data_IF_263228859915
#
_entry.id   IF_263228859915
#
_cell.length_a   1.000
_cell.length_b   1.000
_cell.length_c   1.000
_cell.angle_alpha   90.00
_cell.angle_beta   90.00
_cell.angle_gamma   90.00
#
_symmetry.space_group_name_H-M   'P 1'
#
loop_
_entity.id
_entity.type
_entity.pdbx_description
1 polymer ?
#
# COMPACT_ATOMS: atom_id res chain seq x y z
N UNK A 1 40.62 -7.74 55.64
CA UNK A 1 40.37 -6.94 54.92
C UNK A 1 40.61 -6.97 53.43
N UNK A 2 41.06 -7.69 52.89
CA UNK A 2 40.97 -8.28 51.26
C UNK A 2 40.14 -9.19 50.78
N UNK A 3 39.25 -9.73 51.87
CA UNK A 3 37.99 -10.17 51.33
C UNK A 3 36.89 -9.69 50.82
N UNK A 4 36.40 -8.41 51.05
CA UNK A 4 35.38 -7.43 50.64
C UNK A 4 35.37 -6.99 49.52
N UNK A 5 36.79 -6.81 48.71
CA UNK A 5 37.20 -6.08 47.12
C UNK A 5 37.01 -7.04 46.04
N UNK A 6 37.14 -7.86 46.22
CA UNK A 6 36.81 -9.72 45.27
C UNK A 6 35.52 -9.77 44.68
N UNK A 7 34.42 -9.51 46.11
CA UNK A 7 33.12 -9.13 45.47
C UNK A 7 32.28 -8.43 45.18
N UNK A 8 32.72 -7.05 45.06
CA UNK A 8 32.97 -5.89 44.23
C UNK A 8 32.62 -6.20 42.49
N UNK A 9 34.01 -6.39 42.51
CA UNK A 9 34.52 -6.60 41.30
C UNK A 9 33.40 -7.97 40.34
N UNK A 10 33.47 -8.96 41.11
CA UNK A 10 32.52 -9.74 40.46
C UNK A 10 30.84 -9.47 39.75
N UNK A 11 30.33 -8.48 40.93
CA UNK A 11 29.13 -8.29 40.58
C UNK A 11 29.15 -7.11 39.35
N UNK A 12 30.19 -6.27 39.62
CA UNK A 12 30.46 -5.41 38.10
C UNK A 12 30.77 -5.79 36.90
N UNK A 13 31.15 -7.29 36.93
CA UNK A 13 31.87 -8.06 35.65
C UNK A 13 30.26 -8.60 35.40
N UNK A 14 29.39 -8.91 36.21
CA UNK A 14 28.04 -9.76 35.85
C UNK A 14 27.34 -8.43 35.29
N UNK A 15 27.40 -7.51 35.97
CA UNK A 15 26.24 -6.53 35.53
C UNK A 15 26.79 -5.87 34.06
N UNK A 16 28.01 -5.81 33.29
CA UNK A 16 29.01 -5.14 32.24
C UNK A 16 28.25 -6.82 31.03
N UNK A 17 28.09 -7.54 31.64
CA UNK A 17 27.54 -8.84 29.99
C UNK A 17 25.71 -9.00 29.88
N UNK A 18 25.35 -8.30 31.06
CA UNK A 18 23.85 -8.28 30.16
C UNK A 18 23.14 -6.52 29.89
N UNK A 19 24.61 -6.48 29.14
CA UNK A 19 24.39 -4.90 28.50
C UNK A 19 23.29 -4.97 27.38
N UNK A 20 22.12 -5.98 27.25
CA UNK A 20 21.23 -6.03 26.37
C UNK A 20 20.90 -4.31 25.61
N UNK A 21 21.24 -4.78 24.32
CA UNK A 21 21.00 -3.60 23.44
C UNK A 21 19.95 -4.21 22.61
N UNK A 22 18.65 -3.59 22.95
CA UNK A 22 17.43 -3.82 22.39
C UNK A 22 17.66 -3.94 20.73
N UNK A 23 18.35 -2.97 20.04
CA UNK A 23 18.63 -2.62 18.44
C UNK A 23 19.43 -3.12 17.86
N UNK A 24 20.21 -3.96 18.73
CA UNK A 24 21.69 -4.73 17.57
C UNK A 24 21.23 -6.10 16.85
N UNK A 25 20.84 -6.41 15.54
CA UNK A 25 20.19 -6.93 14.62
C UNK A 25 21.45 -8.45 15.04
N UNK A 26 21.94 -8.06 15.30
CA UNK A 26 22.94 -9.63 16.00
C UNK A 26 22.69 -10.14 17.51
N UNK A 27 21.95 -9.17 18.04
CA UNK A 27 21.66 -9.49 19.51
C UNK A 27 20.72 -11.31 19.39
N UNK A 28 20.00 -11.66 17.95
CA UNK A 28 19.38 -13.07 18.24
C UNK A 28 19.34 -13.63 17.55
N UNK A 29 19.91 -15.16 17.57
CA UNK A 29 19.66 -16.15 16.75
C UNK A 29 18.33 -16.13 15.69
N UNK A 30 18.19 -16.63 14.68
CA UNK A 30 17.35 -17.20 13.89
C UNK A 30 16.51 -17.35 14.61
N UNK A 31 16.72 -18.88 15.23
CA UNK A 31 15.62 -19.73 16.20
C UNK A 31 14.96 -18.90 17.01
N UNK A 32 15.77 -17.97 17.57
CA UNK A 32 14.85 -17.32 18.69
C UNK A 32 14.23 -16.18 18.29
N UNK A 33 14.42 -15.62 17.14
CA UNK A 33 13.47 -14.79 16.48
C UNK A 33 12.22 -15.57 15.42
N UNK A 34 12.66 -16.50 15.06
CA UNK A 34 11.25 -17.42 14.84
C UNK A 34 10.59 -17.79 15.72
N UNK A 35 10.64 -18.10 16.93
CA UNK A 35 9.90 -18.73 18.36
C UNK A 35 9.30 -17.37 18.69
N UNK A 36 9.68 -15.85 18.90
CA UNK A 36 9.55 -14.80 18.99
C UNK A 36 8.50 -14.56 18.10
N UNK A 37 8.58 -14.14 17.00
CA UNK A 37 7.65 -13.87 16.12
C UNK A 37 6.70 -14.91 15.60
N UNK A 38 6.59 -16.35 15.48
CA UNK A 38 5.77 -16.62 15.47
C UNK A 38 4.80 -16.98 16.66
N UNK A 39 5.19 -17.02 17.76
CA UNK A 39 4.17 -16.87 19.01
C UNK A 39 3.50 -15.47 18.67
N UNK A 40 1.73 -16.30 19.09
CA UNK A 40 0.79 -15.18 19.19
C UNK A 40 0.59 -13.60 20.02
N UNK A 41 1.89 -13.64 20.73
CA UNK A 41 1.88 -12.61 21.92
C UNK A 41 2.92 -11.36 21.35
N UNK A 42 2.63 -10.85 20.73
CA UNK A 42 3.32 -9.84 19.97
C UNK A 42 4.31 -8.43 20.87
N UNK A 43 3.98 -8.94 22.30
CA UNK A 43 4.62 -8.11 23.51
C UNK A 43 5.34 -8.82 24.03
N UNK A 44 5.92 -9.92 23.54
CA UNK A 44 7.65 -10.54 23.21
C UNK A 44 7.89 -10.45 21.96
N UNK A 45 7.84 -9.79 20.60
CA UNK A 45 8.67 -9.43 19.74
C UNK A 45 9.63 -9.03 20.32
N UNK A 46 10.76 -9.04 19.31
CA UNK A 46 11.87 -8.00 19.71
C UNK A 46 11.49 -6.03 18.95
N UNK A 47 11.64 -4.93 20.25
CA UNK A 47 11.31 -4.06 19.94
C UNK A 47 11.63 -3.40 18.61
N UNK A 48 10.93 -2.87 17.46
CA UNK A 48 10.93 -1.83 16.65
C UNK A 48 11.71 -1.17 16.82
N UNK A 49 12.35 -0.50 15.87
CA UNK A 49 13.17 0.61 15.71
C UNK A 49 12.29 1.88 15.23
N UNK A 50 11.66 3.00 15.99
CA UNK A 50 11.27 3.64 15.36
C UNK A 50 11.50 5.36 15.66
N UNK A 51 10.87 5.96 15.02
CA UNK A 51 11.37 7.23 14.72
C UNK A 51 10.42 8.32 16.03
N UNK A 52 10.40 9.16 16.19
CA UNK A 52 9.50 9.54 17.06
C UNK A 52 8.20 10.34 16.48
N UNK A 53 8.34 10.44 15.30
CA UNK A 53 6.98 10.90 14.44
C UNK A 53 6.00 9.58 14.41
N UNK A 54 7.06 8.20 14.15
CA UNK A 54 5.91 7.02 13.95
C UNK A 54 5.57 6.46 15.34
N UNK A 55 5.96 6.67 16.51
CA UNK A 55 6.11 6.23 17.99
C UNK A 55 4.23 6.48 18.14
N UNK A 56 4.00 7.83 18.14
CA UNK A 56 2.37 8.39 18.77
C UNK A 56 1.30 7.03 18.16
N UNK A 57 1.32 6.96 16.98
CA UNK A 57 0.45 6.40 16.16
C UNK A 57 1.04 4.76 15.33
N UNK A 58 1.82 4.14 16.23
CA UNK A 58 2.38 3.48 16.08
C UNK A 58 1.19 1.57 16.31
N UNK A 59 0.97 0.85 14.86
CA UNK A 59 0.58 -0.23 15.61
C UNK A 59 1.05 -1.41 15.01
N UNK A 60 1.96 -2.59 15.28
CA UNK A 60 2.52 -3.31 14.80
C UNK A 60 1.91 -4.15 13.46
N UNK A 61 3.09 -4.34 12.24
CA UNK A 61 2.33 -5.41 11.17
C UNK A 61 1.65 -6.68 12.10
N UNK A 62 0.61 -7.67 11.06
CA UNK A 62 0.21 -8.42 11.22
C UNK A 62 -0.85 -9.19 10.44
N UNK A 63 -1.89 -9.93 10.81
CA UNK A 63 -2.83 -10.54 9.90
C UNK A 63 -3.91 -9.63 10.20
N UNK A 64 -4.49 -9.19 8.25
CA UNK A 64 -5.65 -8.08 8.51
C UNK A 64 -6.83 -8.65 9.70
N UNK A 65 -7.63 -7.81 9.90
CA UNK A 65 -8.91 -7.80 10.47
C UNK A 65 -9.75 -7.98 9.67
N UNK A 66 -10.97 -8.48 9.83
CA UNK A 66 -12.28 -8.69 8.99
C UNK A 66 -12.51 -6.93 8.59
N UNK A 67 -13.24 -7.12 7.14
CA UNK A 67 -13.19 -5.96 6.39
C UNK A 67 -14.90 -5.02 6.95
N UNK A 68 -14.83 -4.22 7.28
CA UNK A 68 -15.58 -2.86 7.97
C UNK A 68 -16.20 -2.01 6.72
N UNK A 69 -17.65 -2.16 6.52
CA UNK A 69 -18.63 -1.75 5.31
C UNK A 69 -19.00 -0.57 6.48
N UNK A 70 -19.19 1.09 5.18
CA UNK A 70 -19.66 1.80 5.78
C UNK A 70 -21.35 1.78 6.22
N UNK A 71 -21.73 2.47 7.13
CA UNK A 71 -23.01 2.05 7.77
C UNK A 71 -24.36 2.68 6.89
N UNK A 72 -23.41 3.50 5.67
CA UNK A 72 -24.46 4.36 4.80
C UNK A 72 -24.48 2.97 2.97
N UNK A 73 -23.21 2.43 3.28
CA UNK A 73 -23.19 1.25 2.01
C UNK A 73 -22.81 -0.17 2.67
N UNK A 74 -23.61 -0.28 3.40
CA UNK A 74 -22.95 -2.07 4.07
C UNK A 74 -23.06 -2.87 2.74
N UNK A 75 -22.55 -4.18 3.09
CA UNK A 75 -22.60 -5.15 1.88
C UNK A 75 -23.51 -6.12 1.74
N UNK A 76 -23.68 -6.32 0.87
CA UNK A 76 -24.77 -7.41 0.42
C UNK A 76 -24.02 -7.84 -0.49
N UNK A 77 -24.31 -9.10 -0.66
CA UNK A 77 -24.00 -9.98 -1.91
C UNK A 77 -24.33 -9.77 -3.55
N UNK A 78 -25.80 -9.37 -3.40
CA UNK A 78 -26.19 -8.92 -4.80
C UNK A 78 -25.47 -7.35 -4.85
N UNK A 79 -25.04 -6.55 -4.17
CA UNK A 79 -24.58 -5.11 -4.48
C UNK A 79 -23.09 -5.58 -4.64
N UNK A 80 -22.19 -6.05 -4.12
CA UNK A 80 -21.10 -6.93 -4.49
C UNK A 80 -21.07 -7.34 -6.27
N UNK A 81 -21.85 -8.26 -6.30
CA UNK A 81 -22.49 -8.66 -7.75
C UNK A 81 -22.75 -7.76 -8.84
N UNK A 82 -23.42 -6.80 -8.56
CA UNK A 82 -23.81 -5.81 -9.02
C UNK A 82 -22.72 -4.40 -9.25
N UNK A 83 -21.61 -4.58 -8.62
CA UNK A 83 -20.64 -3.83 -8.28
C UNK A 83 -19.50 -4.44 -9.37
N UNK A 84 -19.07 -5.46 -8.86
CA UNK A 84 -18.60 -6.47 -10.26
C UNK A 84 -18.98 -6.27 -11.36
N UNK A 85 -20.16 -6.54 -11.74
CA UNK A 85 -20.83 -6.30 -12.65
C UNK A 85 -20.26 -4.98 -13.69
N UNK A 86 -20.26 -4.02 -13.12
CA UNK A 86 -19.95 -2.77 -13.43
C UNK A 86 -18.98 -2.40 -13.78
N UNK A 87 -17.93 -2.80 -13.05
CA UNK A 87 -16.53 -2.87 -12.82
C UNK A 87 -16.02 -3.60 -14.12
N UNK A 88 -16.47 -4.24 -14.69
CA UNK A 88 -15.75 -5.25 -16.14
C UNK A 88 -16.98 -4.26 -17.11
N UNK A 89 -17.56 -3.51 -16.67
CA UNK A 89 -18.34 -2.60 -18.05
C UNK A 89 -17.61 -1.49 -18.64
N UNK A 90 -17.41 -1.85 -19.92
CA UNK A 90 -16.45 -0.89 -20.98
C UNK A 90 -17.59 0.35 -21.10
N UNK A 91 -19.00 0.73 -21.03
CA UNK A 91 -20.28 1.01 -21.63
C UNK A 91 -20.15 2.40 -20.52
N UNK A 92 -19.42 1.79 -18.90
CA UNK A 92 -19.42 3.42 -18.23
C UNK A 92 -18.34 3.86 -19.02
N UNK A 93 -17.72 3.82 -20.04
CA UNK A 93 -16.67 4.86 -20.37
C UNK A 93 -17.26 5.45 -21.87
N UNK A 94 -16.65 7.00 -22.34
CA UNK A 94 -16.73 7.46 -23.57
C UNK A 94 -16.77 6.72 -24.95
N UNK A 95 -16.33 6.01 -25.13
CA UNK A 95 -15.77 5.05 -26.71
C UNK A 95 -16.50 3.75 -25.71
N UNK A 96 -17.09 3.62 -24.89
CA UNK A 96 -17.44 1.90 -24.85
C UNK A 96 -16.19 0.74 -24.75
N UNK A 97 -15.08 1.11 -24.63
CA UNK A 97 -14.09 0.12 -24.60
C UNK A 97 -13.11 -0.45 -23.33
N UNK A 98 -13.35 1.33 -22.57
CA UNK A 98 -12.34 1.20 -21.30
C UNK A 98 -13.44 0.50 -19.96
N UNK A 99 -13.25 -0.57 -19.21
CA UNK A 99 -13.33 -0.26 -17.62
C UNK A 99 -12.72 -0.57 -17.11
N UNK A 100 -13.00 -0.35 -15.52
CA UNK A 100 -12.10 -0.06 -14.63
C UNK A 100 -11.24 -1.38 -14.61
N UNK A 101 -11.54 -2.72 -14.85
CA UNK A 101 -10.68 -3.71 -15.05
C UNK A 101 -9.91 -3.73 -16.34
N UNK A 102 -9.86 -2.51 -17.23
CA UNK A 102 -8.71 -2.76 -18.07
C UNK A 102 -7.39 -2.22 -17.73
N UNK A 103 -7.66 -1.05 -16.63
CA UNK A 103 -5.75 -0.97 -15.39
C UNK A 103 -6.06 -1.31 -14.26
N UNK A 104 -6.99 -2.40 -13.78
CA UNK A 104 -6.84 -3.21 -12.53
C UNK A 104 -7.30 -4.44 -13.05
N UNK A 105 -6.14 -4.98 -14.00
CA UNK A 105 -6.27 -6.14 -14.08
C UNK A 105 -6.79 -7.51 -12.85
N UNK A 106 -7.58 -8.71 -12.73
CA UNK A 106 -7.39 -9.55 -12.15
C UNK A 106 -6.47 -10.66 -11.64
N UNK A 107 -5.96 -10.84 -13.43
CA UNK A 107 -4.72 -11.61 -13.64
C UNK A 107 -3.27 -10.69 -13.55
N UNK A 108 -3.26 -9.69 -13.43
CA UNK A 108 -2.02 -9.11 -12.54
C UNK A 108 -2.23 -8.21 -11.68
N UNK A 109 -2.91 -8.89 -10.50
CA UNK A 109 -3.18 -8.70 -8.91
C UNK A 109 -3.56 -7.30 -8.64
N UNK A 110 -5.05 -6.88 -9.75
CA UNK A 110 -5.81 -6.05 -9.82
C UNK A 110 -4.64 -4.64 -10.14
N UNK A 111 -3.94 -4.93 -10.83
CA UNK A 111 -3.00 -3.50 -11.60
C UNK A 111 -3.15 -3.70 -13.32
N UNK A 112 -1.86 -2.86 -14.10
CA UNK A 112 -2.22 -3.62 -15.14
C UNK A 112 -0.80 -4.00 -15.86
N UNK A 113 0.35 -3.73 -14.60
CA UNK A 113 1.49 -3.91 -15.13
C UNK A 113 2.60 -3.04 -15.99
N UNK A 114 1.77 -1.97 -16.21
CA UNK A 114 2.40 -0.87 -17.09
C UNK A 114 3.05 0.31 -15.91
N UNK A 115 4.10 0.95 -16.76
CA UNK A 115 4.18 2.39 -16.09
C UNK A 115 3.30 3.24 -15.90
N UNK A 116 2.32 3.51 -16.82
CA UNK A 116 0.93 4.16 -16.33
C UNK A 116 0.13 3.73 -17.53
N UNK A 117 -0.63 3.77 -16.93
CA UNK A 117 -2.19 2.92 -17.89
C UNK A 117 -2.61 4.07 -18.78
N UNK A 118 -2.86 3.47 -20.20
CA UNK A 118 -3.50 3.61 -21.55
C UNK A 118 -5.40 3.86 -21.40
N UNK A 119 -5.72 4.72 -21.14
CA UNK A 119 -7.14 5.35 -21.21
C UNK A 119 -7.53 5.53 -22.83
N UNK A 120 -8.60 6.70 -22.89
CA UNK A 120 -9.24 7.19 -23.52
C UNK A 120 -8.33 7.59 -24.88
N UNK A 121 -8.28 7.16 -26.11
CA UNK A 121 -7.89 7.48 -27.29
C UNK A 121 -6.42 7.35 -27.18
N UNK A 122 -5.84 6.08 -26.18
CA UNK A 122 -4.69 5.82 -25.89
C UNK A 122 -3.61 6.75 -25.28
N UNK A 123 -4.48 7.88 -24.37
CA UNK A 123 -3.85 9.01 -23.68
C UNK A 123 -3.34 8.18 -22.58
N UNK A 124 -2.55 8.71 -21.68
CA UNK A 124 -1.51 8.36 -20.45
C UNK A 124 -1.89 8.88 -19.62
N UNK A 125 -1.96 8.79 -18.16
CA UNK A 125 -1.99 9.70 -17.29
C UNK A 125 -0.41 9.87 -16.22
N UNK A 126 -0.06 10.40 -15.37
CA UNK A 126 1.55 10.66 -15.20
C UNK A 126 2.14 9.33 -14.10
N UNK A 127 0.81 9.11 -13.15
CA UNK A 127 1.22 7.85 -12.29
C UNK A 127 0.56 6.29 -12.25
N UNK A 128 1.05 5.34 -11.69
CA UNK A 128 0.70 4.08 -11.60
C UNK A 128 -0.29 3.52 -11.13
N UNK A 129 -1.05 2.60 -11.97
CA UNK A 129 -2.18 2.19 -10.96
C UNK A 129 -1.82 0.79 -10.14
N UNK A 130 -2.66 1.78 -9.02
CA UNK A 130 -1.79 0.81 -7.70
C UNK A 130 -3.06 -0.68 -7.83
N UNK A 131 -2.45 -1.36 -6.94
CA UNK A 131 -3.31 -2.61 -6.65
C UNK A 131 -4.89 -2.45 -6.27
N UNK A 132 -6.01 -3.06 -6.55
CA UNK A 132 -7.10 -3.04 -5.97
C UNK A 132 -6.72 -3.75 -4.37
N UNK A 133 -6.30 -4.56 -4.59
CA UNK A 133 -6.16 -5.81 -3.52
C UNK A 133 -5.73 -5.29 -2.07
N UNK A 134 -6.91 -5.34 -0.78
CA UNK A 134 -7.48 -4.69 -0.02
C UNK A 134 -7.72 -3.18 0.06
N UNK A 135 -7.74 -3.12 -0.84
CA UNK A 135 -8.22 -1.68 -1.15
C UNK A 135 -8.79 -0.67 -0.04
N UNK A 136 -10.10 -1.54 0.63
CA UNK A 136 -10.84 -1.45 1.61
C UNK A 136 -10.40 -0.63 3.12
N UNK A 137 -9.29 -1.80 3.71
CA UNK A 137 -8.56 -1.40 4.26
C UNK A 137 -7.79 0.36 4.17
N UNK A 138 -7.66 1.01 3.11
CA UNK A 138 -7.10 2.35 3.13
C UNK A 138 -8.43 3.67 3.46
N UNK A 139 -8.08 4.81 4.15
CA UNK A 139 -8.41 5.85 4.89
C UNK A 139 -8.51 7.11 3.84
N UNK A 140 -7.98 7.22 2.28
CA UNK A 140 -7.69 7.57 1.21
C UNK A 140 -7.53 7.39 0.32
N UNK A 141 -7.78 7.80 -1.05
CA UNK A 141 -7.72 7.23 -1.96
C UNK A 141 -6.67 7.94 -3.37
N UNK A 142 -5.96 7.56 -4.49
CA UNK A 142 -5.12 8.15 -5.20
C UNK A 142 -3.79 8.50 -4.53
N UNK A 143 -2.72 8.17 -4.94
CA UNK A 143 -1.32 8.56 -4.60
C UNK A 143 -0.86 9.96 -3.66
N UNK A 144 -1.84 10.79 -4.04
CA UNK A 144 -2.23 11.86 -3.29
C UNK A 144 -3.22 12.28 -2.27
N UNK A 145 -4.26 11.59 -2.45
CA UNK A 145 -4.97 11.31 -1.33
C UNK A 145 -6.43 12.16 -1.40
N UNK A 146 -6.26 12.64 -2.82
CA UNK A 146 -7.78 13.33 -3.34
C UNK A 146 -9.05 12.75 -2.36
N UNK A 147 -9.10 11.41 -2.78
CA UNK A 147 -10.54 10.81 -2.30
C UNK A 147 -10.47 10.58 -1.05
N UNK A 148 -11.71 10.76 0.07
CA UNK A 148 -11.56 10.37 1.00
C UNK A 148 -12.34 9.11 1.47
N UNK A 149 -13.10 8.65 0.72
CA UNK A 149 -13.97 7.64 0.56
C UNK A 149 -13.85 6.97 -1.18
N UNK A 150 -14.29 5.35 -1.26
CA UNK A 150 -14.44 4.47 -2.34
C UNK A 150 -15.42 5.19 -3.14
N UNK A 151 -16.75 5.39 -2.89
CA UNK A 151 -17.78 5.88 -3.92
C UNK A 151 -17.35 6.96 -4.28
N UNK A 152 -16.79 7.89 -3.78
CA UNK A 152 -16.02 8.96 -3.80
C UNK A 152 -14.82 9.26 -5.69
N UNK A 153 -14.15 8.04 -4.85
CA UNK A 153 -12.78 7.11 -5.85
C UNK A 153 -12.99 7.08 -7.18
N UNK A 154 -14.67 6.45 -7.46
CA UNK A 154 -15.39 5.76 -7.95
C UNK A 154 -15.38 6.74 -9.85
N UNK A 155 -16.09 7.76 -9.01
CA UNK A 155 -16.72 8.76 -9.89
C UNK A 155 -15.41 9.34 -11.02
N UNK A 156 -13.85 9.64 -10.14
CA UNK A 156 -12.68 10.36 -10.77
C UNK A 156 -12.08 9.53 -12.11
N UNK A 157 -12.01 8.20 -12.66
CA UNK A 157 -11.75 7.95 -13.41
C UNK A 157 -12.87 7.81 -14.33
N UNK A 158 -14.02 7.77 -14.14
CA UNK A 158 -14.69 7.96 -15.44
C UNK A 158 -14.59 8.82 -16.03
N UNK A 159 -14.66 9.98 -15.17
CA UNK A 159 -14.96 11.51 -15.62
C UNK A 159 -13.55 11.80 -16.29
N UNK A 160 -12.05 11.59 -16.13
CA UNK A 160 -10.79 11.98 -16.00
C UNK A 160 -10.47 11.76 -17.68
N UNK A 161 -10.34 12.94 -18.59
CA UNK A 161 -10.55 12.99 -19.73
C UNK A 161 -9.53 11.94 -20.33
N UNK A 162 -8.00 11.62 -19.52
CA UNK A 162 -7.16 10.70 -20.22
C UNK A 162 -7.73 9.19 -19.49
N UNK A 163 -8.30 9.09 -19.13
CA UNK A 163 -8.62 7.72 -18.49
C UNK A 163 -9.81 7.17 -19.07
N UNK A 164 -11.50 7.24 -18.93
CA UNK A 164 -12.60 6.65 -19.00
C UNK A 164 -13.39 8.05 -20.06
N UNK A 165 -13.04 9.42 -20.00
CA UNK A 165 -13.63 10.43 -20.14
C UNK A 165 -14.76 10.39 -20.24
N UNK A 166 -15.85 10.28 -19.28
CA UNK A 166 -17.48 10.51 -19.78
C UNK A 166 -18.15 10.77 -18.20
N UNK A 167 -18.65 11.91 -18.07
CA UNK A 167 -18.99 12.68 -17.34
C UNK A 167 -19.99 11.57 -16.78
N UNK A 168 -19.93 11.57 -15.12
CA UNK A 168 -20.82 10.28 -14.51
C UNK A 168 -22.56 10.69 -14.75
N UNK A 169 -23.32 11.61 -14.87
CA UNK A 169 -24.16 11.80 -15.08
C UNK A 169 -24.60 10.96 -16.86
N UNK A 170 -23.45 10.98 -17.48
CA UNK A 170 -23.77 10.70 -18.95
C UNK A 170 -23.37 8.92 -19.25
N UNK A 171 -22.77 8.25 -18.19
CA UNK A 171 -22.20 7.14 -17.82
C UNK A 171 -23.65 6.42 -16.82
N UNK A 172 -24.37 6.96 -16.19
CA UNK A 172 -25.30 6.55 -15.58
C UNK A 172 -27.07 6.76 -16.47
N UNK A 173 -26.80 7.88 -17.47
CA UNK A 173 -28.20 7.09 -18.52
C UNK A 173 -27.75 6.49 -19.69
N UNK A 174 -26.04 5.67 -19.84
CA UNK A 174 -25.93 4.65 -20.71
C UNK A 174 -26.73 3.21 -19.73
N UNK A 175 -26.34 3.39 -18.27
CA UNK A 175 -26.64 1.95 -17.96
C UNK A 175 -28.03 2.11 -17.22
N UNK A 176 -28.81 3.00 -17.22
CA UNK A 176 -30.58 2.84 -17.53
C UNK A 176 -30.79 2.19 -18.65
N UNK A 177 -30.50 3.29 -19.69
CA UNK A 177 -30.68 2.68 -21.18
C UNK A 177 -30.97 0.58 -21.44
N UNK A 178 -29.98 0.16 -20.55
CA UNK A 178 -29.90 -1.00 -20.92
C UNK A 178 -30.83 -1.95 -19.85
N UNK A 179 -31.99 -2.70 -19.95
CA UNK A 179 -33.04 -2.85 -19.46
C UNK A 179 -32.50 -4.28 -18.40
N UNK A 180 -31.35 -4.65 -18.78
CA UNK A 180 -31.26 -6.14 -18.11
C UNK A 180 -30.13 -5.27 -16.43
N UNK A 181 -30.32 -4.20 -16.28
CA UNK A 181 -29.32 -3.78 -15.33
C UNK A 181 -30.80 -3.78 -14.28
N UNK A 182 -31.84 -3.41 -14.38
CA UNK A 182 -32.70 -3.10 -13.35
C UNK A 182 -33.01 -4.24 -12.06
N UNK A 183 -33.18 -5.58 -13.10
CA UNK A 183 -33.13 -6.92 -11.96
C UNK A 183 -31.96 -6.72 -10.43
N UNK A 184 -30.71 -6.39 -11.12
CA UNK A 184 -29.36 -6.36 -10.19
C UNK A 184 -29.74 -4.77 -9.60
N UNK A 185 -29.98 -4.09 -9.69
CA UNK A 185 -30.16 -2.75 -8.72
C UNK A 185 -31.84 -3.14 -7.91
N UNK A 186 -32.55 -3.28 -7.85
CA UNK A 186 -33.15 -4.20 -7.83
C UNK A 186 -33.53 -5.56 -6.70
N UNK A 187 -32.10 -6.10 -6.32
CA UNK A 187 -31.74 -7.02 -5.84
C UNK A 187 -30.79 -5.80 -4.79
N UNK A 188 -29.82 -5.70 -5.30
CA UNK A 188 -28.92 -4.77 -4.46
C UNK A 188 -29.38 -3.74 -3.51
N UNK A 189 -30.78 -3.19 -4.28
CA UNK A 189 -30.99 -1.55 -3.25
C UNK A 189 -32.72 -1.62 -3.13
N UNK A 190 -33.26 -2.85 -3.37
CA UNK A 190 -34.56 -2.52 -3.09
C UNK A 190 -35.24 -1.87 -4.35
N UNK A 191 -34.89 -1.13 -5.54
CA UNK A 191 -35.17 -0.57 -6.29
C UNK A 191 -34.92 -0.97 -7.54
N UNK A 192 -35.69 -0.75 -8.70
CA UNK A 192 -34.77 -0.66 -10.08
C UNK A 192 -34.28 0.43 -10.61
N UNK A 193 -34.25 1.74 -9.79
CA UNK A 193 -33.73 3.43 -10.27
C UNK A 193 -32.16 2.62 -9.93
N UNK A 194 -31.76 3.82 -11.04
CA UNK A 194 -30.33 3.39 -11.35
C UNK A 194 -29.80 5.06 -10.83
N UNK A 195 -28.64 5.35 -10.14
CA UNK A 195 -28.15 6.76 -9.83
C UNK A 195 -26.98 6.82 -9.89
N UNK A 196 -26.34 7.82 -10.20
CA UNK A 196 -24.97 8.18 -10.05
C UNK A 196 -24.35 7.45 -8.40
N UNK A 197 -24.89 7.65 -7.12
CA UNK A 197 -24.20 6.76 -6.20
C UNK A 197 -24.71 5.70 -5.97
N UNK A 198 -25.95 5.07 -6.11
CA UNK A 198 -25.88 3.47 -6.60
C UNK A 198 -25.05 2.55 -7.40
N UNK A 199 -24.26 3.01 -8.30
CA UNK A 199 -23.37 2.74 -9.43
C UNK A 199 -22.08 3.04 -8.11
N UNK A 200 -21.93 4.38 -7.56
CA UNK A 200 -20.61 4.31 -7.15
C UNK A 200 -20.67 3.69 -5.78
N UNK A 201 -21.53 3.52 -4.81
CA UNK A 201 -21.92 2.41 -3.95
C UNK A 201 -21.90 0.98 -4.05
N UNK A 202 -22.12 0.46 -5.54
CA UNK A 202 -21.91 -1.11 -6.03
C UNK A 202 -20.89 -1.01 -6.20
N UNK A 203 -19.73 -0.42 -7.11
CA UNK A 203 -18.50 -0.64 -7.19
C UNK A 203 -17.53 -0.57 -5.99
N UNK A 204 -17.83 0.32 -5.44
CA UNK A 204 -17.37 0.55 -4.14
C UNK A 204 -17.06 -1.04 -2.75
N UNK A 205 -18.68 -1.11 -3.01
CA UNK A 205 -18.75 -2.64 -2.05
C UNK A 205 -17.67 -3.70 -3.16
N UNK A 206 -17.97 -3.59 -4.18
CA UNK A 206 -17.52 -5.22 -4.99
C UNK A 206 -15.55 -4.35 -4.51
N UNK A 207 -15.21 -3.63 -5.00
CA UNK A 207 -13.60 -3.24 -4.51
C UNK A 207 -13.08 -3.54 -3.09
N UNK A 208 -14.10 -3.11 -1.79
CA UNK A 208 -13.85 -3.62 -0.64
C UNK A 208 -14.18 -4.90 -0.23
N UNK A 209 -14.83 -5.33 -1.32
CA UNK A 209 -14.38 -7.36 -1.04
C UNK A 209 -13.36 -7.90 -1.80
N UNK A 210 -12.28 -7.28 -2.47
CA UNK A 210 -11.04 -7.75 -3.03
C UNK A 210 -10.00 -7.78 -1.45
N UNK A 211 -10.00 -9.05 -1.06
CA UNK A 211 -9.51 -9.27 0.07
C UNK A 211 -8.46 -10.14 -0.29
N UNK A 212 -7.00 -10.21 0.22
CA UNK A 212 -6.28 -11.64 -0.22
C UNK A 212 -5.94 -11.99 0.96
N UNK A 213 -6.32 -13.58 0.52
CA UNK A 213 -5.95 -14.48 1.63
C UNK A 213 -5.07 -14.48 2.67
N UNK A 214 -4.71 -15.07 3.99
CA UNK A 214 -3.61 -15.09 4.20
C UNK A 214 -2.59 -15.38 4.01
N UNK A 215 -1.64 -14.95 3.85
CA UNK A 215 0.24 -14.67 3.65
C UNK A 215 0.97 -15.42 4.08
N UNK A 216 1.77 -16.04 3.59
CA UNK A 216 2.74 -16.69 4.72
C UNK A 216 3.47 -16.19 6.13
N UNK A 217 3.32 -14.91 5.51
CA UNK A 217 3.51 -14.04 7.46
C UNK A 217 2.49 -14.20 7.96
N UNK A 218 1.40 -14.39 7.21
CA UNK A 218 -0.17 -14.18 8.47
C UNK A 218 -0.20 -15.69 8.77
N UNK A 219 0.55 -16.47 7.94
CA UNK A 219 0.21 -18.00 9.04
C UNK A 219 1.44 -18.12 9.67
N UNK A 220 2.61 -17.47 9.38
CA UNK A 220 3.54 -17.35 10.54
C UNK A 220 3.50 -16.39 11.80
N UNK A 221 3.04 -15.63 11.59
CA UNK A 221 2.77 -14.83 13.02
C UNK A 221 1.35 -15.53 13.53
N UNK A 222 0.81 -16.01 13.20
CA UNK A 222 -0.39 -17.00 13.70
C UNK A 222 -0.18 -18.25 14.27
N UNK A 223 0.91 -18.43 14.52
CA UNK A 223 1.66 -19.57 15.29
C UNK A 223 2.55 -20.73 14.17
N UNK A 224 2.42 -20.82 12.71
CA UNK A 224 2.84 -21.74 12.01
C UNK A 224 4.32 -21.82 11.95
N UNK A 225 5.09 -21.52 12.51
CA UNK A 225 6.41 -21.40 13.29
C UNK A 225 7.53 -21.93 11.90
N UNK A 226 7.24 -22.69 10.71
CA UNK A 226 7.83 -23.33 9.92
C UNK A 226 7.46 -22.56 8.36
N UNK A 227 6.35 -21.89 8.63
CA UNK A 227 5.82 -20.69 7.11
C UNK A 227 7.04 -19.80 6.64
N UNK A 228 7.81 -19.56 7.10
CA UNK A 228 9.12 -18.87 6.84
C UNK A 228 10.59 -19.25 6.79
N UNK A 229 11.17 -19.19 5.87
CA UNK A 229 12.51 -19.48 5.79
C UNK A 229 13.37 -18.47 6.84
N UNK A 230 14.88 -18.88 6.96
CA UNK A 230 15.88 -17.96 7.60
C UNK A 230 16.09 -16.88 7.33
N UNK A 231 15.74 -16.74 5.77
CA UNK A 231 16.59 -15.56 5.42
C UNK A 231 14.70 -14.54 5.15
N UNK A 232 13.56 -15.09 5.34
CA UNK A 232 12.34 -14.65 5.60
C UNK A 232 12.34 -13.73 6.81
N UNK A 233 12.90 -14.73 8.09
CA UNK A 233 12.83 -14.23 9.36
C UNK A 233 13.35 -13.14 9.40
N UNK A 234 14.62 -13.44 9.30
CA UNK A 234 16.11 -12.06 9.28
C UNK A 234 15.70 -10.67 8.42
N UNK A 235 14.87 -11.16 7.66
CA UNK A 235 14.42 -9.99 6.88
C UNK A 235 13.20 -9.28 7.39
N UNK A 236 12.37 -10.03 8.45
CA UNK A 236 11.17 -9.33 9.03
C UNK A 236 11.76 -8.72 10.05
N UNK A 237 12.99 -9.38 10.58
CA UNK A 237 13.21 -8.70 11.80
C UNK A 237 14.15 -7.62 11.37
N UNK A 238 14.99 -7.11 10.34
CA UNK A 238 15.53 -6.05 9.60
C UNK A 238 14.49 -4.78 9.56
N UNK A 239 13.45 -5.24 8.71
CA UNK A 239 12.44 -4.64 8.38
C UNK A 239 11.35 -3.98 9.48
N UNK A 240 11.66 -4.39 10.98
CA UNK A 240 11.58 -3.97 11.73
C UNK A 240 11.99 -3.33 12.89
N UNK A 241 13.63 -3.21 12.33
CA UNK A 241 14.92 -2.74 12.80
C UNK A 241 15.65 -1.62 12.12
N UNK A 242 16.68 -2.02 11.55
CA UNK A 242 17.77 -1.68 10.94
C UNK A 242 17.34 -1.17 9.69
N UNK A 243 16.25 -1.76 8.92
CA UNK A 243 15.74 -1.28 7.60
C UNK A 243 14.79 -0.02 7.47
N UNK A 244 14.48 0.21 9.31
CA UNK A 244 12.97 0.96 9.16
C UNK A 244 12.34 1.25 8.77
N UNK A 245 12.01 0.01 7.86
CA UNK A 245 10.37 0.04 7.03
C UNK A 245 9.65 0.21 7.59
N UNK A 246 9.84 -0.24 8.76
CA UNK A 246 8.31 -0.41 9.66
C UNK A 246 7.79 1.46 9.90
N UNK A 247 8.67 2.15 10.40
CA UNK A 247 7.87 3.62 10.77
C UNK A 247 7.39 4.00 9.81
N UNK A 248 6.97 3.85 8.49
CA UNK A 248 5.79 4.18 7.40
C UNK A 248 5.03 3.09 7.18
N UNK A 249 5.59 1.51 6.60
CA UNK A 249 4.63 0.49 6.69
C UNK A 249 4.53 -0.40 7.70
N UNK A 250 3.87 -0.10 9.12
CA UNK A 250 3.03 -0.35 9.80
C UNK A 250 1.80 -1.00 9.81
N UNK A 251 1.22 -1.29 10.82
CA UNK A 251 -0.53 -1.61 10.98
C UNK A 251 -0.67 -2.94 10.11
N UNK A 252 -1.67 -3.96 10.41
CA UNK A 252 -2.34 -4.92 9.99
C UNK A 252 -1.79 -4.75 8.35
N UNK A 253 -2.34 -3.44 7.72
CA UNK A 253 -2.50 -3.17 5.96
C UNK A 253 -0.80 -3.12 5.44
N UNK A 254 0.39 -2.61 6.85
CA UNK A 254 1.07 -2.41 5.96
C UNK A 254 1.71 -1.21 5.44
N UNK A 255 0.94 0.30 5.87
CA UNK A 255 1.00 1.25 5.40
C UNK A 255 0.73 2.31 6.71
N UNK A 256 1.32 3.18 6.86
CA UNK A 256 0.78 4.44 7.94
C UNK A 256 -0.25 5.09 7.70
N UNK A 257 -0.73 4.94 6.41
CA UNK A 257 -1.74 5.46 5.51
C UNK A 257 -1.49 7.25 5.57
N UNK A 258 -0.35 8.04 5.76
CA UNK A 258 0.09 8.95 6.16
C UNK A 258 1.12 9.35 4.23
N UNK A 259 1.46 10.66 3.97
CA UNK A 259 1.83 11.08 3.03
C UNK A 259 3.53 11.66 3.26
N UNK A 260 4.56 10.88 2.77
CA UNK A 260 6.24 11.39 2.63
C UNK A 260 6.66 11.60 1.26
N UNK A 261 7.73 12.46 1.23
CA UNK A 261 8.33 12.91 0.52
C UNK A 261 9.70 11.80 0.10
N UNK A 262 9.71 10.90 -0.37
CA UNK A 262 11.24 10.28 -0.77
C UNK A 262 12.08 10.89 -1.54
N UNK A 263 11.97 12.14 -1.92
CA UNK A 263 13.00 12.26 -3.21
C UNK A 263 12.99 11.97 -4.84
N UNK A 264 11.50 11.90 -4.97
CA UNK A 264 11.28 11.23 -6.13
C UNK A 264 10.00 12.61 -7.01
N UNK A 265 9.93 13.52 -6.43
CA UNK A 265 9.31 14.53 -7.33
C UNK A 265 9.63 14.85 -8.39
N UNK A 266 11.19 14.93 -8.74
CA UNK A 266 11.05 15.23 -10.11
C UNK A 266 11.06 16.81 -10.24
N UNK A 267 11.59 17.19 -9.48
CA UNK A 267 11.36 18.88 -9.64
C UNK A 267 11.73 20.04 -10.49
N UNK A 268 10.71 21.05 -11.27
CA UNK A 268 11.22 21.26 -12.41
C UNK A 268 11.88 20.21 -13.37
N UNK A 269 11.79 18.90 -13.74
CA UNK A 269 12.30 17.80 -14.71
C UNK A 269 11.00 17.20 -14.77
N UNK A 270 11.87 16.54 -16.20
CA UNK A 270 10.78 15.43 -17.08
C UNK A 270 10.43 14.35 -15.32
N UNK A 271 9.09 13.83 -15.33
CA UNK A 271 8.12 13.29 -14.39
C UNK A 271 7.96 14.03 -13.23
N UNK A 272 7.99 15.22 -13.36
CA UNK A 272 7.51 15.75 -12.01
C UNK A 272 6.63 15.78 -11.90
N UNK A 273 6.04 15.24 -10.67
CA UNK A 273 5.24 15.44 -9.66
C UNK A 273 4.56 15.93 -8.33
N UNK A 274 4.38 17.17 -8.47
CA UNK A 274 3.88 17.97 -6.96
C UNK A 274 2.94 17.12 -5.60
N UNK A 275 2.30 15.92 -6.08
CA UNK A 275 2.28 15.03 -5.49
C UNK A 275 0.56 15.69 -4.73
N UNK A 276 0.62 15.61 -2.99
CA UNK A 276 -0.37 16.38 -2.55
C UNK A 276 -0.09 17.75 -2.40
N UNK A 277 0.51 18.45 -2.30
CA UNK A 277 0.70 19.94 -2.78
C UNK A 277 -0.58 20.08 -3.60
N UNK A 278 -0.62 19.66 -4.81
CA UNK A 278 -2.23 19.73 -5.68
C UNK A 278 -3.32 19.67 -5.05
N UNK A 279 -3.25 19.04 -3.78
CA UNK A 279 -4.73 18.58 -3.24
C UNK A 279 -4.61 19.71 -1.79
N UNK A 280 -3.80 19.78 -1.14
CA UNK A 280 -3.68 20.94 0.12
C UNK A 280 -3.07 22.40 -0.46
N UNK A 281 -2.62 22.67 -1.57
CA UNK A 281 -1.89 23.91 -1.53
C UNK A 281 -0.96 24.28 -0.59
N UNK A 282 -0.56 23.52 0.01
CA UNK A 282 0.71 23.87 1.03
C UNK A 282 1.92 22.95 1.16
N UNK A 283 3.16 24.37 0.85
CA UNK A 283 4.27 23.84 0.19
C UNK A 283 4.97 22.62 0.99
N UNK A 284 4.86 22.48 2.24
CA UNK A 284 5.18 21.24 2.88
C UNK A 284 4.83 19.63 2.36
N UNK A 285 3.65 20.04 1.73
CA UNK A 285 2.98 18.63 0.75
C UNK A 285 3.76 18.72 -0.31
N UNK A 286 4.53 19.32 -0.96
CA UNK A 286 5.14 19.03 -2.06
C UNK A 286 6.20 17.98 -2.34
N UNK A 287 5.77 17.37 -3.16
CA UNK A 287 6.08 16.12 -3.19
C UNK A 287 5.70 14.90 -2.30
N UNK A 288 5.34 15.12 -1.51
CA UNK A 288 4.52 13.89 -0.57
C UNK A 288 3.55 13.03 -1.89
N UNK A 289 3.59 11.49 -1.41
CA UNK A 289 2.96 10.68 -1.81
C UNK A 289 2.36 10.08 -0.78
N UNK A 290 1.26 9.33 -0.48
CA UNK A 290 0.32 8.14 0.29
C UNK A 290 1.75 6.86 0.31
N UNK A 291 1.86 6.34 1.72
CA UNK A 291 2.09 5.34 2.00
C UNK A 291 1.72 4.31 1.26
N UNK A 292 2.06 3.00 0.30
CA UNK A 292 1.23 2.32 -0.15
C UNK A 292 1.28 1.01 0.67
N UNK A 293 0.11 0.57 0.88
CA UNK A 293 0.12 -1.34 1.09
C UNK A 293 1.62 -1.83 0.66
N UNK A 294 1.92 -2.75 1.71
CA UNK A 294 2.88 -3.71 0.87
C UNK A 294 2.33 -4.73 1.03
N UNK A 295 1.16 -5.46 1.14
CA UNK A 295 0.54 -6.61 0.81
C UNK A 295 0.20 -6.79 -0.25
N UNK A 296 0.65 -7.67 -1.47
CA UNK A 296 0.94 -8.57 -2.31
C UNK A 296 2.22 -7.14 -3.26
N UNK A 297 2.67 -6.99 -3.00
CA UNK A 297 4.15 -5.90 -3.53
C UNK A 297 4.74 -6.50 -4.59
N UNK A 298 5.48 -7.83 -4.60
CA UNK A 298 6.07 -8.65 -5.30
C UNK A 298 5.17 -8.53 -6.90
N UNK A 299 3.57 -8.98 -6.66
CA UNK A 299 3.19 -8.78 -7.74
C UNK A 299 2.84 -7.66 -8.88
N UNK A 300 3.15 -6.51 -8.06
CA UNK A 300 2.67 -5.12 -8.24
C UNK A 300 3.55 -3.90 -8.93
N UNK A 301 4.49 -4.83 -9.44
CA UNK A 301 5.06 -3.97 -10.13
C UNK A 301 4.64 -3.28 -11.54
N UNK A 302 5.37 -2.16 -12.42
CA UNK A 302 6.24 -1.58 -11.73
C UNK A 302 5.81 -0.36 -10.42
N UNK A 303 6.83 -0.06 -9.34
CA UNK A 303 6.84 0.44 -8.53
C UNK A 303 6.88 1.88 -8.76
N UNK A 304 6.67 2.55 -7.08
CA UNK A 304 6.97 4.01 -6.46
C UNK A 304 5.04 4.53 -7.66
N UNK A 305 5.03 6.03 -7.27
CA UNK A 305 3.54 6.58 -7.68
C UNK A 305 4.08 6.81 -9.80
N UNK A 306 5.34 7.21 -9.88
CA UNK A 306 5.57 7.22 -11.38
C UNK A 306 6.08 5.47 -12.17
N UNK A 307 6.01 4.86 -11.98
CA UNK A 307 5.85 3.62 -12.20
C UNK A 307 6.79 2.77 -12.93
N UNK A 308 8.16 3.97 -12.14
CA UNK A 308 9.71 4.23 -13.32
C UNK A 308 10.95 2.42 -12.81
N UNK A 309 10.30 2.09 -11.68
CA UNK A 309 11.25 1.18 -11.16
C UNK A 309 10.60 -0.31 -10.94
N UNK A 310 11.05 -1.01 -12.14
CA UNK A 310 11.01 -2.45 -12.48
C UNK A 310 10.98 -3.92 -11.29
N UNK A 311 11.87 -3.66 -10.73
CA UNK A 311 12.13 -4.75 -9.80
C UNK A 311 12.19 -4.18 -8.39
N UNK A 312 11.84 -5.19 -7.09
CA UNK A 312 11.78 -4.93 -5.74
C UNK A 312 13.17 -4.64 -5.21
N UNK A 313 14.22 -5.65 -5.58
CA UNK A 313 15.58 -5.27 -4.94
C UNK A 313 16.21 -4.13 -5.03
N UNK A 314 15.52 -3.25 -6.38
CA UNK A 314 16.65 -2.24 -6.50
C UNK A 314 15.54 -0.94 -5.87
N UNK A 315 14.07 -1.33 -5.38
CA UNK A 315 13.90 0.08 -4.46
C UNK A 315 14.66 -0.54 -2.92
N UNK A 316 14.86 -1.42 -2.18
CA UNK A 316 15.44 -1.92 -1.51
C UNK A 316 16.57 -1.36 -1.11
N UNK A 317 17.26 -1.61 -2.33
CA UNK A 317 18.82 -1.07 -2.12
C UNK A 317 18.55 0.85 -2.33
N UNK A 318 17.67 1.40 -3.35
CA UNK A 318 17.55 2.76 -2.88
C UNK A 318 17.37 3.30 -1.42
N UNK A 319 16.38 2.87 -1.08
CA UNK A 319 16.10 3.05 0.58
C UNK A 319 17.78 2.56 1.17
N UNK A 320 18.16 1.92 0.87
CA UNK A 320 19.87 1.21 1.81
C UNK A 320 20.15 2.80 1.84
N UNK A 321 20.48 3.08 0.45
CA UNK A 321 21.39 4.37 -0.03
C UNK A 321 20.67 5.90 0.00
N UNK A 322 19.51 5.66 1.04
CA UNK A 322 18.73 7.57 1.47
C UNK A 322 17.78 7.52 0.48
N UNK A 323 17.31 6.92 -0.45
CA UNK A 323 16.83 7.18 -1.52
C UNK A 323 17.35 8.83 -2.60
N UNK A 324 16.42 9.13 -3.46
CA UNK A 324 16.88 10.42 -4.08
C UNK A 324 17.21 11.96 -3.07
N UNK A 325 18.21 12.34 -3.15
CA UNK A 325 18.32 13.84 -2.58
C UNK A 325 17.86 14.39 -3.98
N UNK A 326 17.17 15.38 -3.54
CA UNK A 326 17.23 16.35 -4.70
C UNK A 326 18.06 17.32 -4.18
N UNK A 327 18.23 18.27 -5.35
CA UNK A 327 19.32 20.13 -4.39
C UNK A 327 18.92 20.88 -5.19
N UNK A 328 18.57 22.20 -4.73
CA UNK A 328 18.06 23.02 -5.12
C UNK A 328 19.30 23.72 -6.59
N UNK A 329 18.76 23.82 -7.57
CA UNK A 329 19.97 24.89 -8.52
C UNK A 329 18.99 25.90 -9.31
N UNK A 330 20.24 26.91 -9.32
CA UNK A 330 19.33 28.48 -9.39
C UNK A 330 18.24 29.14 -8.51
N UNK A 331 17.16 29.24 -9.51
CA UNK A 331 16.06 30.06 -9.11
C UNK A 331 15.35 29.04 -7.99
N UNK A 332 15.81 27.69 -8.00
CA UNK A 332 15.08 26.78 -7.17
C UNK A 332 15.64 26.70 -5.84
N UNK A 333 16.71 27.46 -5.62
CA UNK A 333 17.36 27.59 -3.98
C UNK A 333 16.58 29.07 -3.20
N UNK A 334 15.84 29.46 -3.82
CA UNK A 334 14.75 30.14 -2.78
C UNK A 334 13.48 30.25 -3.19
N UNK A 335 13.03 29.29 -3.51
CA UNK A 335 11.70 28.66 -4.39
C UNK A 335 10.82 27.81 -2.60
N UNK A 336 10.02 28.35 -2.56
CA UNK A 336 9.25 28.02 -1.01
C UNK A 336 8.62 26.52 -1.18
N UNK A 337 8.56 26.38 -2.78
CA UNK A 337 7.88 24.99 -3.09
C UNK A 337 8.83 23.67 -3.11
N UNK A 338 10.06 24.29 -3.20
CA UNK A 338 11.24 23.17 -3.49
C UNK A 338 11.19 21.67 -2.37
N UNK A 339 10.72 21.00 -2.86
CA UNK A 339 10.25 19.53 -2.27
C UNK A 339 11.54 19.30 -1.35
N UNK A 340 11.31 19.05 0.37
CA UNK A 340 11.77 18.60 1.13
C UNK A 340 11.99 17.27 1.56
N UNK A 341 12.75 15.98 1.44
CA UNK A 341 12.78 14.74 1.37
C UNK A 341 12.09 14.51 3.24
N UNK A 342 11.36 13.29 3.48
CA UNK A 342 11.30 12.98 4.80
C UNK A 342 12.25 12.96 5.53
N UNK A 343 12.74 13.64 6.79
CA UNK A 343 14.08 12.81 7.64
C UNK A 343 13.64 11.47 8.19
N UNK A 344 12.56 10.88 7.85
CA UNK A 344 12.76 9.49 8.13
C UNK A 344 13.68 8.53 7.19
N UNK A 345 13.90 9.25 5.84
CA UNK A 345 14.56 8.86 5.08
C UNK A 345 16.13 8.84 5.07
N UNK A 346 16.85 7.89 5.68
CA UNK A 346 18.02 8.09 5.91
C UNK A 346 19.17 6.56 5.49
N UNK A 347 20.25 6.60 5.27
CA UNK A 347 21.09 5.17 4.52
C UNK A 347 21.04 4.68 5.37
N UNK A 348 20.89 3.61 5.53
CA UNK A 348 20.29 1.89 6.22
C UNK A 348 21.79 1.02 6.26
N UNK A 349 22.82 1.53 5.70
CA UNK A 349 24.02 1.06 5.85
C UNK A 349 23.91 -0.64 6.05
N UNK A 350 22.89 -1.19 5.36
CA UNK A 350 22.32 -3.09 4.83
C UNK A 350 24.12 -3.20 4.52
N UNK A 351 24.26 -4.64 4.42
CA UNK A 351 24.82 -5.33 3.52
C UNK A 351 23.58 -6.06 2.26
N UNK A 352 24.45 -6.54 1.59
CA UNK A 352 23.47 -6.98 0.26
C UNK A 352 23.19 -8.08 0.67
N UNK A 353 23.36 -8.99 1.67
CA UNK A 353 22.77 -9.95 2.20
C UNK A 353 21.67 -9.45 3.00
N UNK A 354 22.19 -8.72 3.64
CA UNK A 354 20.29 -7.97 4.62
C UNK A 354 19.39 -6.98 3.76
N UNK A 355 19.63 -6.94 2.47
CA UNK A 355 19.36 -6.07 1.42
C UNK A 355 18.41 -7.18 0.60
N UNK A 356 18.95 -8.93 0.50
CA UNK A 356 17.90 -9.68 0.21
C UNK A 356 17.26 -10.44 1.09
N UNK A 357 17.62 -9.97 1.73
CA UNK A 357 16.86 -10.90 3.35
C UNK A 357 15.57 -9.91 3.50
N UNK A 358 15.24 -8.63 3.10
CA UNK A 358 14.34 -7.55 3.32
C UNK A 358 13.28 -8.08 2.28
N UNK A 359 14.01 -8.40 0.98
CA UNK A 359 13.48 -8.44 -0.01
C UNK A 359 12.90 -9.91 -0.25
N UNK A 360 13.12 -10.64 0.53
CA UNK A 360 12.97 -12.22 0.76
C UNK A 360 11.17 -12.32 1.48
N UNK A 361 11.58 -11.56 3.29
CA UNK A 361 10.64 -10.85 3.86
C UNK A 361 9.41 -10.20 2.76
N UNK A 362 9.61 -9.29 2.05
CA UNK A 362 8.29 -8.97 1.45
C UNK A 362 8.06 -9.55 0.43
N UNK A 363 8.21 -10.56 -0.45
CA UNK A 363 7.74 -11.35 -1.07
C UNK A 363 6.66 -12.19 -0.40
N UNK A 364 6.55 -12.66 1.15
CA UNK A 364 6.20 -13.72 1.93
C UNK A 364 4.85 -12.52 2.17
N UNK A 365 4.49 -11.29 1.73
CA UNK A 365 3.03 -10.62 1.90
C UNK A 365 2.11 -11.02 0.92
N UNK A 366 2.60 -11.79 -0.28
CA UNK A 366 2.02 -12.06 -1.64
C UNK A 366 1.15 -13.07 -0.70
N UNK A 367 -0.11 -13.67 -1.64
CA UNK A 367 -0.51 -14.43 -1.02
C UNK A 367 -1.64 -14.78 -2.32
N UNK A 368 -2.10 -14.01 -3.17
CA UNK A 368 -3.41 -13.30 -4.34
C UNK A 368 -2.90 -14.98 -5.06
N UNK A 369 -3.38 -15.63 -5.41
CA UNK A 369 -3.23 -16.32 -6.83
C UNK A 369 -4.89 -16.91 -7.25
N UNK A 370 -5.79 -16.41 -7.00
CA UNK A 370 -6.95 -16.28 -7.47
C UNK A 370 -7.14 -15.27 -8.70
N UNK A 371 -7.71 -16.09 -9.65
CA UNK A 371 -7.99 -15.83 -10.95
C UNK A 371 -9.87 -15.34 -11.13
N UNK A 372 -10.09 -14.03 -10.73
CA UNK A 372 -11.58 -13.49 -11.23
C UNK A 372 -11.51 -13.51 -12.80
N UNK A 373 -13.02 -14.01 -13.12
CA UNK A 373 -13.64 -14.09 -14.60
C UNK A 373 -14.01 -13.07 -14.90
N UNK A 374 -14.76 -12.43 -16.06
CA UNK A 374 -15.78 -11.44 -16.27
C UNK A 374 -16.49 -12.01 -16.57
N UNK A 375 -17.84 -10.62 -15.63
CA UNK A 375 -19.13 -11.23 -15.43
C UNK A 375 -19.72 -11.59 -17.23
N UNK A 376 -20.86 -11.97 -17.33
CA UNK A 376 -21.50 -11.79 -18.34
C UNK A 376 -22.34 -10.58 -18.11
N UNK A 377 -22.26 -9.57 -19.45
CA UNK A 377 -23.12 -8.25 -18.90
C UNK A 377 -24.18 -8.40 -19.44
N UNK A 378 -25.09 -7.51 -18.89
CA UNK A 378 -26.76 -7.36 -19.04
C UNK A 378 -27.22 -6.93 -20.19
N UNK A 379 -27.82 -7.15 -21.08
CA UNK A 379 -28.42 -6.44 -22.50
C UNK A 379 -29.93 -5.41 -22.13
#
# INVERSE_FOLDING_TARGET
>A
MKDRYLAIIAVVAVGLMLGYRPNDPTAYTVDELRDLYSGRDKSKWPKPHLFAEAEENFQDIGPLADMQYPADNPYSEDKMELGKTLFFDPRLSKSGQIACASCHNPELSWADGNRVSFGHDRQTGIRNAPTLLNIGFAKTFFWDGRSSTLEEQVKSPIENPVEMNLHMSLATKKIRKIKGYKPYFEKAFGTTEITEDRIAKAIATFERSLISPPSRFDKFVSGKRNALTDAEVKGLHLFRTKANCINCHNTPYFSDQKFHNLGLTYYGRKYEDLGRYLVTLKNEDVGKFKTPTLREVSENKPYMHNGLFPELANIVMMYNAGMGRETPRGDQVNDPKFPHKSGMIEKLNMTDEEVFDVVAFLKTLNSYKYKMRAPELPE
#
